data_IF_780505015079
#
_entry.id   IF_780505015079
#
_cell.length_a   1.000
_cell.length_b   1.000
_cell.length_c   1.000
_cell.angle_alpha   90.00
_cell.angle_beta   90.00
_cell.angle_gamma   90.00
#
_symmetry.space_group_name_H-M   'P 1'
#
loop_
_entity.id
_entity.type
_entity.pdbx_description
1 polymer ?
#
# COMPACT_ATOMS: atom_id res chain seq x y z
N UNK A 1 13.09 56.52 -52.89
CA UNK A 1 13.69 56.39 -51.90
C UNK A 1 14.04 57.05 -50.30
N UNK A 2 12.77 57.42 -50.12
CA UNK A 2 12.52 58.19 -48.23
C UNK A 2 11.40 57.27 -47.35
N UNK A 3 10.77 56.74 -48.00
CA UNK A 3 9.85 55.79 -47.06
C UNK A 3 10.75 54.62 -46.77
N UNK A 4 11.44 53.90 -46.66
CA UNK A 4 12.33 53.32 -46.46
C UNK A 4 13.56 53.15 -44.95
N UNK A 5 13.76 54.60 -45.06
CA UNK A 5 14.54 55.22 -44.21
C UNK A 5 13.77 55.35 -42.94
N UNK A 6 12.50 55.51 -43.01
CA UNK A 6 11.87 56.32 -41.75
C UNK A 6 11.29 55.23 -41.26
N UNK A 7 11.25 53.87 -41.78
CA UNK A 7 10.66 52.35 -41.09
C UNK A 7 11.79 51.95 -40.48
N UNK A 8 13.15 52.45 -40.66
CA UNK A 8 14.64 51.78 -40.36
C UNK A 8 14.90 52.47 -38.90
N UNK A 9 14.44 54.08 -38.68
CA UNK A 9 14.97 54.71 -37.80
C UNK A 9 13.31 54.58 -36.59
N UNK A 10 12.19 54.25 -36.88
CA UNK A 10 11.17 53.80 -36.07
C UNK A 10 11.46 52.25 -35.39
N UNK A 11 12.01 51.60 -35.89
CA UNK A 11 12.74 50.26 -35.60
C UNK A 11 13.59 50.20 -34.39
N UNK A 12 15.09 51.43 -34.98
CA UNK A 12 16.23 51.80 -33.75
C UNK A 12 15.76 52.36 -32.89
N UNK A 13 14.80 52.93 -32.70
CA UNK A 13 13.84 53.95 -31.29
C UNK A 13 13.69 52.76 -30.11
N UNK A 14 13.41 51.34 -30.30
CA UNK A 14 12.33 50.37 -29.40
C UNK A 14 13.57 50.18 -28.37
N UNK A 15 14.71 50.49 -29.25
CA UNK A 15 15.63 49.83 -27.92
C UNK A 15 16.27 50.99 -26.46
N UNK A 16 15.06 50.72 -25.59
CA UNK A 16 15.52 51.44 -24.05
C UNK A 16 14.46 50.74 -22.86
N UNK A 17 14.48 50.03 -21.89
CA UNK A 17 14.11 50.18 -20.57
C UNK A 17 12.87 48.78 -20.32
N UNK A 18 13.27 47.74 -20.44
CA UNK A 18 13.31 46.68 -18.63
C UNK A 18 14.94 46.73 -18.08
N UNK A 19 15.34 46.76 -17.55
CA UNK A 19 16.77 45.93 -17.13
C UNK A 19 16.17 45.63 -15.37
N UNK A 20 15.43 44.01 -15.84
CA UNK A 20 14.82 43.69 -14.80
C UNK A 20 16.37 43.23 -13.96
N UNK A 21 16.06 44.15 -12.77
CA UNK A 21 17.36 43.73 -11.73
C UNK A 21 16.16 42.10 -11.15
N UNK A 22 16.80 41.20 -11.10
CA UNK A 22 15.98 40.31 -10.29
C UNK A 22 16.44 40.70 -8.58
N UNK A 23 15.96 41.24 -8.00
CA UNK A 23 16.16 41.35 -6.59
C UNK A 23 16.08 40.06 -6.18
N UNK A 24 17.13 39.24 -5.78
CA UNK A 24 17.52 37.96 -5.17
C UNK A 24 16.95 38.57 -3.41
N UNK A 25 15.87 38.75 -3.37
CA UNK A 25 15.29 38.65 -2.12
C UNK A 25 15.73 37.27 -1.66
N UNK A 26 16.38 37.05 -0.97
CA UNK A 26 17.16 35.55 -0.18
C UNK A 26 16.12 35.76 0.95
N UNK A 27 14.41 35.53 0.63
CA UNK A 27 13.54 34.96 1.95
C UNK A 27 14.58 34.27 2.39
N UNK A 28 14.64 35.35 3.36
CA UNK A 28 15.10 34.06 5.27
C UNK A 28 13.66 33.67 5.32
N UNK A 29 13.86 32.71 4.97
CA UNK A 29 12.92 31.71 5.99
C UNK A 29 13.71 32.16 7.28
N UNK A 30 13.10 33.04 8.16
CA UNK A 30 13.08 32.64 9.38
C UNK A 30 12.66 31.82 9.85
N UNK A 31 13.16 30.60 10.39
CA UNK A 31 12.60 29.32 11.04
C UNK A 31 12.39 29.66 12.41
N UNK A 32 12.73 30.51 12.48
CA UNK A 32 11.96 31.26 14.22
C UNK A 32 10.51 31.98 14.31
N UNK A 33 9.79 31.86 12.94
CA UNK A 33 8.16 32.45 12.58
C UNK A 33 7.26 31.22 12.54
N UNK A 34 7.70 30.45 12.96
CA UNK A 34 6.05 29.51 13.12
C UNK A 34 5.58 28.92 14.27
N UNK A 35 5.24 30.29 14.94
CA UNK A 35 5.35 30.18 16.01
C UNK A 35 3.67 30.79 16.74
N UNK A 36 3.67 31.79 15.86
CA UNK A 36 2.31 32.97 15.42
C UNK A 36 1.17 32.74 15.15
N UNK A 37 0.72 31.53 14.55
CA UNK A 37 -0.38 31.34 13.99
C UNK A 37 -1.08 31.61 15.57
N UNK A 38 -1.72 31.92 15.85
CA UNK A 38 -3.09 31.92 17.61
C UNK A 38 -3.48 30.62 17.27
N UNK A 39 -2.87 29.47 17.34
CA UNK A 39 -3.95 28.16 17.70
C UNK A 39 -4.08 28.09 18.96
N UNK A 40 -3.76 29.22 20.04
CA UNK A 40 -4.59 29.09 21.58
C UNK A 40 -5.84 29.09 21.91
N UNK A 41 -6.92 29.46 21.03
CA UNK A 41 -7.74 29.10 21.47
C UNK A 41 -8.66 27.95 21.02
N UNK A 42 -8.08 26.79 20.59
CA UNK A 42 -8.48 25.34 20.50
C UNK A 42 -8.72 24.82 21.83
N UNK A 43 -9.84 24.54 22.04
CA UNK A 43 -10.09 23.87 22.83
C UNK A 43 -10.43 22.39 22.25
N UNK A 44 -9.44 21.51 22.90
CA UNK A 44 -9.86 20.23 22.81
C UNK A 44 -10.56 19.17 23.95
N UNK A 45 -11.20 18.32 23.78
CA UNK A 45 -11.71 17.35 24.97
C UNK A 45 -10.57 16.35 25.20
N UNK A 46 -10.02 16.37 26.61
CA UNK A 46 -9.58 15.37 27.03
C UNK A 46 -9.48 13.93 26.36
N UNK A 47 -11.35 13.58 26.52
CA UNK A 47 -10.96 11.62 26.10
C UNK A 47 -10.89 12.27 24.47
N UNK A 48 -11.29 13.10 23.60
CA UNK A 48 -10.12 13.08 22.02
C UNK A 48 -8.60 12.97 22.05
N UNK A 49 -8.04 13.40 23.04
CA UNK A 49 -6.56 13.44 23.16
C UNK A 49 -6.42 11.83 23.79
N UNK A 50 -7.04 11.65 24.59
CA UNK A 50 -6.60 10.23 25.43
C UNK A 50 -6.68 9.20 24.22
N UNK A 51 -8.01 8.98 23.41
CA UNK A 51 -8.55 8.06 22.53
C UNK A 51 -7.18 8.05 21.22
N UNK A 52 -6.98 9.25 21.00
CA UNK A 52 -5.88 9.59 20.19
C UNK A 52 -4.54 9.31 20.81
N UNK A 53 -4.64 9.06 21.52
CA UNK A 53 -2.92 9.29 22.80
C UNK A 53 -2.08 10.28 21.80
N UNK A 54 -2.70 11.50 21.68
CA UNK A 54 -1.75 12.38 20.91
C UNK A 54 -1.95 13.32 22.44
N UNK A 55 -0.70 14.78 22.45
CA UNK A 55 -0.95 15.70 23.35
C UNK A 55 -1.52 16.94 22.49
N UNK A 56 -1.87 17.73 23.31
CA UNK A 56 -2.35 18.80 23.10
C UNK A 56 -1.65 19.76 22.30
N UNK A 57 -0.20 19.31 22.28
CA UNK A 57 0.50 20.78 21.30
C UNK A 57 0.64 19.51 20.25
N UNK A 58 0.34 18.48 20.30
CA UNK A 58 0.04 17.61 18.77
C UNK A 58 -1.15 17.85 18.15
N UNK A 59 -1.92 18.23 18.65
CA UNK A 59 -3.38 18.31 18.13
C UNK A 59 -3.36 19.88 17.97
N UNK A 60 -3.10 20.99 18.34
CA UNK A 60 -3.06 22.29 17.77
C UNK A 60 -1.88 22.32 16.67
N UNK A 61 -1.07 21.30 16.40
CA UNK A 61 -0.27 21.20 14.92
C UNK A 61 -1.11 20.68 14.03
N UNK A 62 -2.34 18.95 14.47
CA UNK A 62 -2.62 18.81 13.44
C UNK A 62 -3.90 19.90 12.75
N UNK A 63 -4.63 20.63 13.94
CA UNK A 63 -5.30 21.17 12.82
C UNK A 63 -4.45 22.03 12.46
N UNK A 64 -3.70 22.95 12.47
CA UNK A 64 -2.71 24.31 11.66
C UNK A 64 -2.39 23.45 10.43
N UNK A 65 -2.19 21.89 10.09
CA UNK A 65 -1.49 21.59 9.54
C UNK A 65 -2.79 21.27 8.73
N UNK A 66 -3.77 20.97 9.45
CA UNK A 66 -5.17 20.81 8.56
C UNK A 66 -5.95 21.96 7.34
N UNK A 67 -5.32 23.11 8.93
CA UNK A 67 -6.04 24.13 7.77
C UNK A 67 -5.42 24.93 7.12
N UNK A 68 -4.06 25.11 7.29
CA UNK A 68 -3.35 25.82 6.40
C UNK A 68 -1.83 25.54 5.62
N UNK A 69 -2.20 23.83 5.10
CA UNK A 69 -1.34 23.04 4.62
C UNK A 69 -2.14 22.59 3.40
N UNK A 70 -1.32 22.03 1.76
CA UNK A 70 -1.85 21.18 0.96
C UNK A 70 -1.79 19.93 1.85
N UNK A 71 -1.85 19.62 2.70
CA UNK A 71 -2.36 18.45 3.58
C UNK A 71 -3.79 18.09 3.93
N UNK A 72 -3.87 19.05 4.61
CA UNK A 72 -5.68 19.62 4.42
C UNK A 72 -6.57 19.29 3.45
N UNK A 73 -6.34 19.29 2.37
CA UNK A 73 -6.97 18.91 0.79
C UNK A 73 -6.60 17.88 0.22
N UNK A 74 -4.99 17.43 0.50
CA UNK A 74 -4.77 16.48 -0.13
C UNK A 74 -5.18 14.72 1.03
N UNK A 75 -5.63 15.20 1.90
CA UNK A 75 -5.72 14.03 3.03
C UNK A 75 -6.93 14.00 4.10
N UNK A 76 -8.58 14.79 3.59
CA UNK A 76 -9.39 15.44 4.24
C UNK A 76 -9.95 14.67 5.30
N UNK A 77 -10.32 13.23 5.25
CA UNK A 77 -10.57 12.13 6.37
C UNK A 77 -9.54 11.88 7.17
N UNK A 78 -8.14 11.87 6.80
CA UNK A 78 -7.51 11.43 7.66
C UNK A 78 -7.18 12.05 9.64
N UNK A 79 -7.25 10.75 10.05
CA UNK A 79 -7.05 10.86 11.67
C UNK A 79 -6.03 12.46 12.12
N UNK A 80 -5.81 12.25 12.98
CA UNK A 80 -4.82 13.16 13.52
C UNK A 80 -3.55 12.47 13.55
N UNK A 81 -3.05 11.30 14.15
CA UNK A 81 -1.85 10.55 13.97
C UNK A 81 -1.28 10.47 12.80
N UNK A 82 -2.13 10.40 11.45
CA UNK A 82 -1.57 9.97 10.24
C UNK A 82 -1.30 11.36 9.40
N UNK A 83 -1.75 12.23 10.01
CA UNK A 83 -1.68 14.20 9.37
C UNK A 83 -0.21 14.22 9.93
N UNK A 84 -0.04 13.85 11.52
CA UNK A 84 1.11 14.32 11.77
C UNK A 84 2.24 13.29 11.74
N UNK A 85 2.11 11.84 11.10
CA UNK A 85 3.53 11.23 10.42
C UNK A 85 3.32 11.74 9.35
N UNK A 86 2.61 12.08 8.46
CA UNK A 86 2.77 11.64 6.78
C UNK A 86 3.93 13.74 6.64
N UNK A 87 3.29 14.08 7.77
CA UNK A 87 4.24 15.88 7.76
C UNK A 87 5.35 16.10 9.17
N UNK A 88 5.44 15.03 9.29
CA UNK A 88 6.91 14.34 10.31
C UNK A 88 7.93 15.02 9.95
N UNK A 89 8.81 15.94 10.94
CA UNK A 89 9.79 16.68 10.44
C UNK A 89 11.27 16.01 10.78
N UNK A 90 11.65 14.49 11.04
CA UNK A 90 12.16 13.53 11.51
C UNK A 90 12.26 11.99 11.11
N UNK A 91 13.29 11.38 10.67
CA UNK A 91 12.75 9.97 10.57
C UNK A 91 12.46 9.31 11.88
N UNK A 92 12.64 9.88 12.61
CA UNK A 92 11.95 9.25 14.42
C UNK A 92 11.18 9.81 14.51
N UNK A 93 10.01 11.24 14.46
CA UNK A 93 9.40 11.57 14.73
C UNK A 93 7.88 10.85 13.67
N UNK A 94 8.22 10.40 12.24
CA UNK A 94 7.84 9.63 11.56
C UNK A 94 7.55 8.24 12.43
N UNK A 95 8.36 7.58 12.77
CA UNK A 95 8.45 6.25 13.01
C UNK A 95 7.51 6.27 14.39
N UNK A 96 7.64 7.05 15.29
CA UNK A 96 6.38 7.40 16.25
C UNK A 96 5.27 7.00 16.05
N UNK A 97 4.97 8.09 15.47
CA UNK A 97 3.65 7.95 14.54
C UNK A 97 3.21 7.09 13.72
N UNK A 98 3.97 6.38 12.88
CA UNK A 98 3.86 5.35 12.60
C UNK A 98 3.43 3.96 13.33
N UNK A 99 4.07 3.35 14.48
CA UNK A 99 3.86 2.88 15.34
C UNK A 99 2.82 3.23 16.29
N UNK A 100 2.18 4.24 16.70
CA UNK A 100 0.88 4.50 16.89
C UNK A 100 -0.31 4.02 16.04
N UNK A 101 -0.25 4.23 14.69
CA UNK A 101 -1.22 3.96 13.69
C UNK A 101 -1.14 2.27 13.62
N UNK A 102 -0.58 1.72 13.46
CA UNK A 102 0.09 -0.29 13.42
C UNK A 102 -0.96 -0.10 14.51
N UNK A 103 -0.28 0.14 16.35
CA UNK A 103 -1.21 -0.26 17.18
C UNK A 103 -2.29 0.07 17.59
N UNK A 104 -3.06 1.28 17.19
CA UNK A 104 -4.22 1.40 16.92
C UNK A 104 -5.23 0.96 16.05
N UNK A 105 -4.87 0.80 15.12
CA UNK A 105 -5.27 -0.60 13.83
C UNK A 105 -5.59 -1.99 14.26
N UNK A 106 -4.24 -2.31 14.83
CA UNK A 106 -4.16 -3.86 15.53
C UNK A 106 -5.45 -3.73 16.77
N UNK A 107 -5.87 -3.20 17.45
CA UNK A 107 -6.51 -3.32 18.59
C UNK A 107 -7.83 -3.00 17.92
N UNK A 108 -8.00 -2.50 16.80
CA UNK A 108 -8.97 -2.02 15.82
C UNK A 108 -9.76 -3.53 15.30
N UNK A 109 -8.88 -3.98 14.57
CA UNK A 109 -9.16 -5.12 13.82
C UNK A 109 -9.34 -6.65 15.17
N UNK A 110 -8.39 -6.57 16.11
CA UNK A 110 -8.55 -7.59 17.00
C UNK A 110 -9.84 -7.45 17.62
N UNK A 111 -10.06 -6.12 18.18
CA UNK A 111 -10.86 -6.05 19.58
C UNK A 111 -12.81 -6.09 19.01
N UNK A 112 -12.33 -5.38 17.86
CA UNK A 112 -13.72 -4.56 17.23
C UNK A 112 -14.23 -5.48 15.82
N UNK A 113 -13.56 -5.74 14.67
CA UNK A 113 -13.84 -6.02 13.34
C UNK A 113 -13.94 -7.27 13.66
N UNK A 114 -13.03 -8.14 13.84
CA UNK A 114 -12.98 -9.89 14.18
C UNK A 114 -14.11 -10.12 15.34
N UNK A 115 -14.30 -9.49 15.72
CA UNK A 115 -15.66 -10.52 16.85
C UNK A 115 -17.17 -9.70 16.40
N UNK A 116 -17.11 -8.38 15.45
CA UNK A 116 -18.64 -8.14 14.69
C UNK A 116 -18.78 -9.41 12.93
N UNK A 117 -17.43 -9.57 12.41
CA UNK A 117 -17.69 -9.86 11.35
C UNK A 117 -17.46 -11.94 11.73
N UNK A 118 -17.56 -11.67 13.26
CA UNK A 118 -17.94 -13.19 13.41
C UNK A 118 -19.17 -13.39 13.67
N UNK A 119 -19.84 -11.91 14.58
CA UNK A 119 -21.44 -12.33 14.49
C UNK A 119 -22.27 -11.53 13.57
N UNK A 120 -21.87 -11.14 12.04
CA UNK A 120 -22.04 -11.40 11.07
C UNK A 120 -22.36 -12.83 10.40
N UNK A 121 -21.45 -13.67 9.94
CA UNK A 121 -21.40 -15.00 9.66
C UNK A 121 -22.52 -15.61 10.70
N UNK A 122 -22.50 -15.63 11.70
CA UNK A 122 -24.06 -16.36 12.70
C UNK A 122 -25.12 -15.75 12.26
N UNK A 123 -25.28 -14.33 12.15
CA UNK A 123 -26.26 -13.70 11.66
C UNK A 123 -27.04 -14.39 10.23
N UNK A 124 -26.02 -14.35 9.22
CA UNK A 124 -26.23 -14.84 8.16
C UNK A 124 -26.89 -16.59 8.29
N UNK A 125 -25.79 -17.58 9.59
CA UNK A 125 -26.75 -18.97 9.37
C UNK A 125 -27.97 -18.76 10.02
N UNK A 126 -28.51 -17.94 11.04
CA UNK A 126 -29.66 -17.79 11.54
C UNK A 126 -30.95 -17.68 10.69
N UNK A 127 -30.37 -16.77 9.86
CA UNK A 127 -31.83 -15.70 8.71
C UNK A 127 -31.91 -16.69 7.42
N UNK A 128 -30.85 -17.36 7.27
CA UNK A 128 -30.68 -18.29 5.63
C UNK A 128 -30.44 -19.88 5.93
N UNK A 129 -30.06 -19.84 7.48
CA UNK A 129 -29.75 -21.39 7.37
C UNK A 129 -28.37 -22.39 7.19
N UNK A 130 -28.17 -23.18 7.69
CA UNK A 130 -26.89 -24.31 7.85
C UNK A 130 -27.11 -24.59 6.15
N UNK A 131 -26.26 -24.10 5.96
CA UNK A 131 -26.69 -24.82 3.92
C UNK A 131 -27.40 -23.65 3.33
N UNK A 132 -27.67 -22.77 3.06
CA UNK A 132 -27.44 -21.31 2.10
C UNK A 132 -25.84 -20.77 2.21
N UNK A 133 -25.24 -21.60 1.59
CA UNK A 133 -24.42 -20.93 1.11
C UNK A 133 -25.40 -19.58 -0.27
N UNK A 134 -25.63 -19.06 0.32
CA UNK A 134 -25.76 -17.45 -0.31
C UNK A 134 -24.08 -16.87 -0.50
N UNK A 135 -23.93 -17.31 -1.81
CA UNK A 135 -22.30 -17.29 -2.30
C UNK A 135 -21.75 -16.24 -1.19
N UNK A 136 -20.99 -16.68 -0.11
CA UNK A 136 -20.36 -16.35 0.79
C UNK A 136 -18.87 -15.50 -0.34
N UNK A 137 -18.63 -15.27 -1.05
CA UNK A 137 -18.17 -14.49 -1.96
C UNK A 137 -18.33 -13.27 -2.30
N UNK A 138 -19.54 -13.23 -1.89
CA UNK A 138 -20.07 -11.52 -1.57
C UNK A 138 -19.92 -10.96 0.16
N UNK A 139 -20.13 -11.83 0.83
CA UNK A 139 -19.44 -11.80 2.72
C UNK A 139 -18.25 -11.41 2.67
N UNK A 140 -17.52 -12.17 1.73
CA UNK A 140 -15.63 -11.84 1.40
C UNK A 140 -15.69 -10.45 0.69
N UNK A 141 -16.62 -10.35 -0.28
CA UNK A 141 -16.33 -8.53 -0.72
C UNK A 141 -16.57 -7.85 0.14
N UNK A 142 -17.70 -8.00 1.21
CA UNK A 142 -18.21 -7.15 2.40
C UNK A 142 -16.67 -7.03 3.26
N UNK A 143 -16.23 -8.26 3.68
CA UNK A 143 -14.59 -7.59 4.62
C UNK A 143 -13.80 -7.39 4.07
N UNK A 144 -13.57 -7.25 2.68
CA UNK A 144 -13.05 -5.99 2.26
C UNK A 144 -12.97 -5.13 2.03
N UNK A 145 -14.49 -4.17 1.64
CA UNK A 145 -14.80 -3.20 1.83
C UNK A 145 -14.91 -2.46 3.17
N UNK A 146 -14.89 -3.38 4.48
CA UNK A 146 -15.25 -2.32 5.80
C UNK A 146 -14.20 -2.47 5.99
N UNK A 147 -12.73 -2.84 5.64
CA UNK A 147 -11.74 -2.81 6.42
C UNK A 147 -10.73 -2.60 5.31
N UNK A 148 -9.76 -1.24 5.05
CA UNK A 148 -8.71 -0.31 4.56
C UNK A 148 -7.42 -1.14 4.93
N UNK A 149 -7.48 -1.96 6.13
CA UNK A 149 -6.44 -2.38 6.44
C UNK A 149 -6.23 -4.05 6.55
N UNK A 150 -7.29 -4.82 5.85
CA UNK A 150 -7.15 -6.37 6.01
C UNK A 150 -6.71 -6.38 4.27
N UNK A 151 -6.55 -5.18 3.74
CA UNK A 151 -5.24 -5.19 2.95
C UNK A 151 -4.05 -5.64 2.78
N UNK A 152 -3.99 -5.96 4.17
CA UNK A 152 -2.29 -6.45 4.61
C UNK A 152 -2.52 -7.51 5.53
N UNK A 153 -3.47 -7.87 6.00
CA UNK A 153 -3.78 -9.03 6.49
C UNK A 153 -4.55 -10.89 5.80
N UNK A 154 -3.28 -10.84 5.60
CA UNK A 154 -3.73 -12.54 5.05
C UNK A 154 -2.78 -13.04 5.60
N UNK A 155 -3.06 -13.87 6.62
CA UNK A 155 -2.06 -14.22 7.27
C UNK A 155 -2.99 -15.42 8.29
N UNK A 156 -3.78 -16.22 7.70
CA UNK A 156 -4.26 -17.95 8.10
C UNK A 156 -4.43 -18.61 7.13
N UNK A 157 -3.84 -19.40 6.76
CA UNK A 157 -2.90 -20.95 7.27
C UNK A 157 -3.06 -22.03 6.54
N UNK A 158 -2.28 -22.76 6.60
CA UNK A 158 -2.61 -24.13 5.43
C UNK A 158 -3.14 -24.82 6.33
N UNK A 159 -4.31 -25.64 6.15
CA UNK A 159 -4.63 -26.99 5.70
C UNK A 159 -5.83 -26.91 5.49
N UNK A 160 -6.13 -28.15 4.60
CA UNK A 160 -7.61 -28.58 4.23
C UNK A 160 -8.44 -28.24 3.17
N UNK A 161 -8.08 -28.67 2.07
CA UNK A 161 -9.56 -29.30 0.89
C UNK A 161 -9.79 -28.27 -0.09
N UNK A 162 -9.22 -29.03 -1.25
CA UNK A 162 -9.66 -28.67 -2.42
C UNK A 162 -10.16 -27.06 -3.11
N UNK A 163 -8.33 -26.42 -2.71
CA UNK A 163 -8.91 -24.65 -3.05
C UNK A 163 -7.92 -24.21 -4.11
N UNK A 164 -8.64 -23.77 -5.90
CA UNK A 164 -8.09 -23.27 -6.73
C UNK A 164 -6.72 -22.69 -6.52
N UNK A 165 -5.38 -23.37 -6.64
CA UNK A 165 -4.08 -22.61 -6.58
C UNK A 165 -3.60 -23.62 -8.24
N UNK A 166 -2.36 -22.45 -8.03
CA UNK A 166 -1.73 -23.24 -9.37
C UNK A 166 -0.24 -23.73 -8.99
N UNK A 167 0.00 -24.75 -9.77
CA UNK A 167 1.01 -25.77 -9.87
C UNK A 167 2.04 -25.32 -10.94
N UNK A 168 3.20 -24.25 -10.67
CA UNK A 168 3.99 -23.79 -11.26
C UNK A 168 5.53 -24.83 -11.94
N UNK A 169 5.69 -25.52 -12.83
CA UNK A 169 6.40 -26.25 -12.55
C UNK A 169 7.15 -25.15 -13.65
N UNK A 170 9.00 -25.44 -13.21
CA UNK A 170 9.99 -24.43 -13.79
C UNK A 170 11.28 -24.87 -13.48
N UNK A 171 12.39 -24.50 -14.73
CA UNK A 171 14.09 -24.89 -14.22
C UNK A 171 14.26 -23.42 -14.59
N UNK A 172 15.74 -23.15 -13.64
CA UNK A 172 16.34 -22.00 -13.45
C UNK A 172 16.59 -21.38 -14.57
N UNK A 173 17.42 -22.14 -16.52
CA UNK A 173 17.60 -21.56 -17.23
C UNK A 173 16.32 -21.49 -17.73
N UNK A 174 15.44 -20.89 -17.70
CA UNK A 174 13.78 -20.46 -18.07
C UNK A 174 13.21 -19.00 -18.43
N UNK A 175 13.82 -18.41 -19.33
CA UNK A 175 13.25 -17.34 -18.92
C UNK A 175 11.64 -17.16 -19.16
N UNK A 176 10.91 -17.84 -19.92
CA UNK A 176 9.29 -18.20 -20.32
C UNK A 176 8.68 -18.45 -18.88
N UNK A 177 9.47 -19.19 -17.89
CA UNK A 177 8.53 -19.48 -16.50
C UNK A 177 8.74 -17.91 -15.54
N UNK A 178 9.60 -17.53 -15.98
CA UNK A 178 9.34 -15.57 -15.22
C UNK A 178 8.18 -15.24 -15.65
N UNK A 179 7.73 -14.95 -17.57
CA UNK A 179 6.40 -14.82 -17.52
C UNK A 179 5.34 -15.45 -17.31
N UNK A 180 5.68 -16.62 -17.18
CA UNK A 180 4.39 -17.24 -16.86
C UNK A 180 4.23 -17.26 -15.32
N UNK A 181 5.46 -16.97 -14.24
CA UNK A 181 5.21 -16.63 -13.01
C UNK A 181 4.56 -14.95 -13.05
N UNK A 182 4.78 -14.14 -13.82
CA UNK A 182 3.84 -12.89 -13.47
C UNK A 182 3.17 -13.16 -13.86
N UNK A 183 2.48 -13.90 -15.13
CA UNK A 183 1.20 -14.00 -15.42
C UNK A 183 0.02 -14.32 -14.50
N UNK A 184 0.80 -15.52 -13.33
CA UNK A 184 -0.42 -16.05 -12.47
C UNK A 184 -0.14 -15.04 -11.28
N UNK A 185 0.46 -14.07 -11.03
CA UNK A 185 0.87 -13.06 -10.04
C UNK A 185 -0.13 -12.51 -10.25
N UNK A 186 -0.20 -11.98 -11.70
CA UNK A 186 -2.22 -11.07 -12.07
C UNK A 186 -3.33 -11.61 -11.50
N UNK A 187 -3.18 -13.06 -11.78
CA UNK A 187 -4.27 -13.59 -11.26
C UNK A 187 -4.58 -13.69 -9.96
N UNK A 188 -3.18 -14.18 -8.95
CA UNK A 188 -3.21 -14.16 -7.63
C UNK A 188 -3.80 -12.43 -7.11
N UNK A 189 -3.36 -11.55 -8.00
CA UNK A 189 -3.48 -10.03 -7.32
C UNK A 189 -5.11 -10.01 -7.32
N UNK A 190 -5.74 -10.29 -9.07
CA UNK A 190 -6.84 -10.35 -9.09
C UNK A 190 -7.90 -11.35 -7.78
N UNK A 191 -7.36 -12.07 -6.72
CA UNK A 191 -8.35 -13.31 -6.11
C UNK A 191 -8.75 -14.39 -7.30
N UNK A 192 -8.19 -14.60 -8.34
CA UNK A 192 -8.61 -15.40 -9.35
C UNK A 192 -8.19 -16.64 -9.08
N UNK A 193 -6.76 -16.54 -8.54
CA UNK A 193 -6.15 -18.34 -7.71
C UNK A 193 -5.59 -17.64 -6.08
N UNK A 194 -5.89 -18.54 -5.38
CA UNK A 194 -5.27 -18.77 -3.73
C UNK A 194 -4.24 -18.62 -4.14
N UNK A 195 -3.13 -19.12 -3.80
CA UNK A 195 -1.77 -19.55 -4.04
C UNK A 195 -1.27 -20.02 -5.53
N UNK A 196 -0.07 -19.82 -5.92
CA UNK A 196 1.35 -20.34 -6.39
C UNK A 196 2.58 -20.78 -5.90
N UNK A 197 1.90 -22.69 -6.20
CA UNK A 197 3.31 -23.27 -5.94
C UNK A 197 4.20 -23.49 -6.81
N UNK A 198 5.36 -23.41 -6.50
CA UNK A 198 6.48 -23.32 -7.75
C UNK A 198 7.16 -24.45 -7.57
N UNK A 199 6.85 -25.28 -8.61
CA UNK A 199 7.88 -26.45 -8.38
C UNK A 199 9.28 -26.69 -9.17
N UNK A 200 10.06 -27.20 -8.76
CA UNK A 200 11.69 -27.13 -9.33
C UNK A 200 12.48 -28.67 -9.39
N UNK A 201 12.95 -29.04 -10.73
CA UNK A 201 13.99 -30.34 -10.20
C UNK A 201 14.04 -30.89 -9.26
N UNK A 202 13.82 -32.13 -8.72
CA UNK A 202 14.42 -32.50 -7.16
C UNK A 202 15.99 -32.48 -7.17
N UNK A 203 16.95 -32.08 -8.34
CA UNK A 203 18.44 -31.96 -8.78
C UNK A 203 18.72 -31.06 -8.10
N UNK A 204 17.94 -29.71 -7.90
CA UNK A 204 18.26 -28.36 -8.20
C UNK A 204 18.62 -28.20 -6.30
N UNK A 205 19.58 -27.58 -5.88
CA UNK A 205 19.98 -27.07 -4.89
C UNK A 205 19.40 -25.77 -4.27
N UNK A 206 19.15 -26.18 -2.87
CA UNK A 206 18.92 -24.98 -1.92
C UNK A 206 19.03 -23.64 -2.82
N UNK A 207 20.72 -23.43 -3.14
CA UNK A 207 21.04 -21.48 -3.09
C UNK A 207 20.89 -21.60 -4.79
N UNK A 208 20.22 -22.42 -5.43
CA UNK A 208 19.90 -22.19 -6.99
C UNK A 208 18.41 -21.83 -6.95
N UNK A 209 17.99 -22.52 -5.91
CA UNK A 209 16.20 -22.00 -6.12
C UNK A 209 16.41 -20.97 -5.41
N UNK A 210 16.85 -20.29 -4.37
CA UNK A 210 16.93 -19.09 -3.87
C UNK A 210 17.58 -17.86 -4.69
N UNK A 211 18.62 -18.37 -5.54
CA UNK A 211 19.02 -16.98 -6.33
C UNK A 211 17.87 -17.00 -7.66
N UNK A 212 17.37 -17.78 -8.28
CA UNK A 212 16.30 -17.85 -9.23
C UNK A 212 15.39 -17.16 -8.20
N UNK A 213 14.83 -17.18 -7.18
CA UNK A 213 13.97 -16.79 -6.42
C UNK A 213 14.26 -15.08 -6.30
N UNK A 214 15.07 -15.04 -6.12
CA UNK A 214 15.65 -13.56 -6.06
C UNK A 214 15.97 -13.14 -7.18
N UNK A 215 16.05 -13.40 -7.98
CA UNK A 215 16.27 -12.50 -9.20
C UNK A 215 15.40 -12.18 -10.02
N UNK A 216 13.87 -13.15 -9.93
CA UNK A 216 12.04 -13.27 -10.48
C UNK A 216 11.28 -12.38 -9.79
N UNK A 217 12.44 -11.89 -8.50
CA UNK A 217 11.73 -10.82 -8.06
C UNK A 217 10.52 -11.36 -6.86
N UNK A 218 10.75 -13.04 -6.62
CA UNK A 218 9.12 -13.78 -5.37
C UNK A 218 9.73 -12.71 -4.13
N UNK A 219 8.07 -12.70 -3.90
CA UNK A 219 7.82 -11.93 -3.23
C UNK A 219 8.23 -12.27 -1.77
N UNK A 220 9.57 -11.97 -0.65
CA UNK A 220 9.63 -12.74 0.64
C UNK A 220 8.47 -12.77 1.50
N UNK A 221 7.89 -11.85 1.68
CA UNK A 221 6.30 -12.01 2.27
C UNK A 221 5.21 -12.67 1.67
N UNK A 222 4.89 -12.97 0.44
CA UNK A 222 4.25 -13.59 -0.14
C UNK A 222 4.25 -15.26 0.11
N UNK A 223 6.26 -15.36 0.12
CA UNK A 223 6.31 -16.59 0.42
C UNK A 223 6.47 -17.30 2.32
N UNK A 224 6.70 -15.94 2.64
CA UNK A 224 6.67 -16.44 4.47
C UNK A 224 4.94 -16.62 4.69
N UNK A 225 4.23 -16.15 3.94
CA UNK A 225 2.32 -16.51 4.15
C UNK A 225 2.17 -17.73 3.53
N UNK A 226 2.85 -18.46 2.52
CA UNK A 226 2.45 -19.68 2.15
C UNK A 226 1.53 -19.16 0.89
N UNK A 227 1.54 -18.18 0.32
CA UNK A 227 0.80 -17.68 -1.01
C UNK A 227 1.68 -17.88 -1.74
N UNK A 228 3.04 -18.00 -2.22
CA UNK A 228 3.62 -18.25 -3.13
C UNK A 228 4.72 -19.20 -2.47
N UNK A 229 4.75 -20.66 -2.44
CA UNK A 229 5.56 -21.08 -2.10
C UNK A 229 6.75 -22.08 -3.03
N UNK A 230 7.65 -22.38 -2.89
CA UNK A 230 8.49 -22.84 -3.23
C UNK A 230 9.19 -24.26 -3.16
N UNK A 231 9.21 -25.32 -3.95
CA UNK A 231 9.49 -26.39 -3.37
C UNK A 231 9.88 -27.39 -4.88
N UNK A 232 10.60 -28.60 -4.42
CA UNK A 232 11.09 -29.38 -5.28
C UNK A 232 10.24 -30.72 -5.53
N UNK A 233 10.15 -31.25 -6.77
CA UNK A 233 9.18 -32.36 -7.19
C UNK A 233 9.54 -33.46 -6.63
N UNK A 234 8.64 -34.37 -6.43
CA UNK A 234 8.64 -35.23 -5.57
C UNK A 234 8.70 -36.62 -6.65
N UNK A 235 9.42 -37.70 -6.48
CA UNK A 235 9.80 -38.90 -7.82
C UNK A 235 8.38 -39.52 -8.60
N UNK A 236 7.08 -39.09 -8.52
CA UNK A 236 5.84 -39.14 -8.44
C UNK A 236 4.97 -37.97 -9.84
N UNK A 237 6.03 -36.74 -9.90
CA UNK A 237 5.68 -35.50 -10.52
C UNK A 237 7.00 -35.44 -11.21
N UNK A 238 6.57 -35.50 -12.57
CA UNK A 238 7.49 -35.36 -13.01
C UNK A 238 6.54 -34.68 -14.88
N UNK A 239 7.27 -33.63 -15.53
CA UNK A 239 6.59 -33.01 -16.32
C UNK A 239 7.47 -32.59 -17.52
N UNK A 240 6.92 -33.05 -18.47
CA UNK A 240 7.84 -33.06 -20.13
C UNK A 240 8.55 -31.81 -20.73
N UNK A 241 8.18 -30.30 -20.06
CA UNK A 241 8.63 -29.48 -20.34
C UNK A 241 8.07 -28.67 -19.41
N UNK A 242 9.08 -27.31 -19.36
CA UNK A 242 9.40 -25.93 -18.69
C UNK A 242 8.85 -24.85 -19.50
N UNK A 243 8.20 -24.29 -18.76
CA UNK A 243 7.16 -23.97 -17.99
C UNK A 243 5.85 -24.44 -17.91
N UNK A 244 5.45 -25.35 -16.82
CA UNK A 244 3.95 -26.48 -16.92
C UNK A 244 3.64 -25.87 -16.04
N UNK A 245 2.43 -25.54 -16.33
CA UNK A 245 1.09 -24.76 -15.33
C UNK A 245 -0.04 -26.02 -15.01
N UNK A 246 -0.17 -26.50 -13.53
CA UNK A 246 -1.25 -26.92 -13.69
C UNK A 246 -2.34 -26.78 -12.30
N UNK A 247 -4.22 -27.38 -12.68
CA UNK A 247 -4.43 -26.93 -11.75
C UNK A 247 -4.64 -27.62 -10.32
N UNK A 248 -5.01 -26.60 -9.09
CA UNK A 248 -4.37 -27.58 -7.82
C UNK A 248 -6.58 -27.12 -7.70
N UNK A 249 -6.78 -28.20 -7.94
CA UNK A 249 -8.21 -28.13 -7.85
C UNK A 249 -9.28 -29.07 -9.19
N UNK A 250 -9.49 -29.75 -9.26
CA UNK A 250 -10.16 -31.12 -10.38
C UNK A 250 -9.79 -30.73 -11.61
#
# INVERSE_FOLDING_TARGET
>A
MQVNTLIVLFLLLMMSSSAFSFEEGAISIDSTKINDIKVDSISVDKAYLEAWGITEQEYKRFIYLKNNTPRGVLTPTANPIYYLGLEARTAKERRKYAEKVARLEFENVQNKIQPFNREVRLAVQRLYGAGSAVDMGQAKSLNRELNPLVALDNGVGIQDELSEGRLLYVTVDCDACIDVYKRLLGELSKGDIKYIEIIFPSELTDREIKLWAYNTGVNKELHRRGVVSLRRSNENESVDSFPTVRFNGI
#
